data_IF_020964029949
#
_entry.id   IF_020964029949
#
_cell.length_a   1.000
_cell.length_b   1.000
_cell.length_c   1.000
_cell.angle_alpha   90.00
_cell.angle_beta   90.00
_cell.angle_gamma   90.00
#
_symmetry.space_group_name_H-M   'P 1'
#
loop_
_entity.id
_entity.type
_entity.pdbx_description
1 polymer ?
#
# COMPACT_ATOMS: atom_id res chain seq x y z
N UNK A 1 -0.78 27.47 4.63
CA UNK A 1 -1.82 27.41 4.49
C UNK A 1 -2.59 27.06 5.73
N UNK A 2 -1.80 27.66 6.99
CA UNK A 2 -2.44 28.02 8.31
C UNK A 2 -3.06 29.30 8.02
N UNK A 3 -2.38 30.52 6.88
CA UNK A 3 -3.15 31.85 7.16
C UNK A 3 -4.16 31.67 6.36
N UNK A 4 -4.33 30.79 5.62
CA UNK A 4 -5.64 30.42 4.58
C UNK A 4 -6.55 30.10 5.07
N UNK A 5 -6.46 29.25 5.91
CA UNK A 5 -7.31 28.83 7.21
C UNK A 5 -7.73 28.91 8.10
N UNK A 6 -6.99 30.27 8.79
CA UNK A 6 -7.42 31.47 9.28
C UNK A 6 -8.48 32.60 8.71
N UNK A 7 -7.60 33.09 8.17
CA UNK A 7 -9.24 33.59 6.76
C UNK A 7 -10.21 33.10 6.75
N UNK A 8 -10.18 32.02 6.39
CA UNK A 8 -11.72 31.61 6.09
C UNK A 8 -12.59 31.08 6.96
N UNK A 9 -12.04 30.81 8.34
CA UNK A 9 -12.46 30.50 9.22
C UNK A 9 -13.31 31.85 10.41
N UNK A 10 -12.27 32.88 9.99
CA UNK A 10 -12.60 34.21 10.50
C UNK A 10 -13.56 34.95 9.92
N UNK A 11 -13.93 34.63 8.65
CA UNK A 11 -15.34 35.14 7.87
C UNK A 11 -16.39 34.12 7.29
N UNK A 12 -16.09 32.91 8.06
CA UNK A 12 -17.08 31.83 7.75
C UNK A 12 -18.34 32.17 8.28
N UNK A 13 -19.27 31.81 8.43
CA UNK A 13 -20.96 31.64 8.92
C UNK A 13 -20.77 30.44 10.34
N UNK A 14 -19.87 29.43 9.80
CA UNK A 14 -19.61 28.51 10.67
C UNK A 14 -18.88 29.13 12.37
N UNK A 15 -18.28 29.96 11.94
CA UNK A 15 -17.52 30.07 13.39
C UNK A 15 -18.91 30.78 14.02
N UNK A 16 -19.89 31.28 14.12
CA UNK A 16 -20.86 31.79 14.86
C UNK A 16 -22.03 30.28 15.68
N UNK A 17 -22.03 29.22 14.45
CA UNK A 17 -22.33 28.52 14.24
C UNK A 17 -21.86 27.47 15.17
N UNK A 18 -20.91 27.54 15.19
CA UNK A 18 -19.54 26.13 15.91
C UNK A 18 -19.40 26.73 17.36
N UNK A 19 -19.62 28.07 17.36
CA UNK A 19 -18.72 29.03 18.71
C UNK A 19 -17.22 28.97 18.99
N UNK A 20 -16.53 29.08 17.75
CA UNK A 20 -14.81 29.02 17.51
C UNK A 20 -14.86 30.22 18.15
N UNK A 21 -14.29 29.21 19.47
CA UNK A 21 -13.42 30.62 20.19
C UNK A 21 -11.91 30.63 20.06
N UNK A 22 -11.25 29.37 19.84
CA UNK A 22 -9.45 29.72 19.38
C UNK A 22 -9.46 29.30 17.82
N UNK A 23 -9.80 30.45 16.91
CA UNK A 23 -9.17 30.15 15.74
C UNK A 23 -8.32 29.79 15.05
N UNK A 24 -7.15 30.19 16.06
CA UNK A 24 -5.68 29.77 15.54
C UNK A 24 -5.41 28.36 15.71
N UNK A 25 -5.66 27.83 16.93
CA UNK A 25 -5.94 26.35 17.05
C UNK A 25 -6.62 25.18 16.83
N UNK A 26 -7.58 25.61 15.60
CA UNK A 26 -8.28 25.00 14.54
C UNK A 26 -7.92 25.21 13.26
N UNK A 27 -7.31 26.03 13.05
CA UNK A 27 -7.10 26.06 11.76
C UNK A 27 -5.31 25.72 11.49
N UNK A 28 -5.08 25.31 12.73
CA UNK A 28 -3.25 24.81 13.19
C UNK A 28 -3.49 23.74 12.66
N UNK A 29 -4.38 23.18 13.31
CA UNK A 29 -5.45 21.65 13.41
C UNK A 29 -5.08 21.12 11.75
N UNK A 30 -6.30 22.50 10.90
CA UNK A 30 -6.86 21.65 9.72
C UNK A 30 -5.74 22.25 9.05
N UNK A 31 -4.72 23.26 8.98
CA UNK A 31 -3.31 23.45 8.40
C UNK A 31 -2.73 21.35 8.49
N UNK A 32 -2.58 21.28 10.03
CA UNK A 32 -1.67 19.91 9.78
C UNK A 32 -2.59 18.66 8.81
N UNK A 33 -3.59 18.60 9.47
CA UNK A 33 -4.67 17.96 7.96
C UNK A 33 -4.11 18.21 6.88
N UNK A 34 -4.42 19.13 6.77
CA UNK A 34 -4.60 19.48 4.97
C UNK A 34 -3.14 19.59 4.53
N UNK A 35 -2.22 19.60 5.13
CA UNK A 35 -0.84 19.59 4.67
C UNK A 35 -0.33 17.97 4.60
N UNK A 36 -0.86 16.71 5.82
CA UNK A 36 -0.76 15.75 5.80
C UNK A 36 -1.39 15.17 4.35
N UNK A 37 -2.40 15.60 4.31
CA UNK A 37 -3.51 14.85 3.07
C UNK A 37 -2.83 15.46 1.74
N UNK A 38 -2.26 16.47 1.98
CA UNK A 38 -1.66 17.13 0.70
C UNK A 38 -0.13 16.41 0.43
N UNK A 39 0.70 16.22 1.13
CA UNK A 39 1.58 15.43 1.39
C UNK A 39 1.72 14.09 0.91
N UNK A 40 0.41 13.42 1.49
CA UNK A 40 0.19 11.84 1.04
C UNK A 40 -0.24 11.69 -0.09
N UNK A 41 -1.03 12.98 -0.62
CA UNK A 41 -1.61 13.06 -2.24
C UNK A 41 -0.28 13.30 -3.27
N UNK A 42 1.02 13.81 -2.78
CA UNK A 42 2.21 13.81 -3.76
C UNK A 42 2.82 12.56 -3.18
N UNK A 43 2.82 11.77 -2.21
CA UNK A 43 3.46 10.51 -1.96
C UNK A 43 2.33 9.21 -2.63
N UNK A 44 1.35 9.95 -3.37
CA UNK A 44 0.31 8.98 -4.62
C UNK A 44 1.34 8.53 -6.22
N UNK A 45 2.61 8.60 -6.21
CA UNK A 45 3.73 8.72 -7.20
C UNK A 45 3.75 7.50 -7.96
N UNK A 46 3.37 6.35 -7.02
CA UNK A 46 3.45 4.89 -7.98
C UNK A 46 2.29 4.23 -6.71
N UNK A 47 1.06 3.60 -7.55
CA UNK A 47 0.52 2.14 -6.46
C UNK A 47 1.63 1.53 -6.41
N UNK A 48 1.77 0.71 -5.25
CA UNK A 48 2.79 -0.31 -5.01
C UNK A 48 2.56 -1.54 -5.98
N UNK A 49 3.48 -2.07 -6.60
CA UNK A 49 3.17 -3.50 -7.13
C UNK A 49 3.62 -4.49 -5.86
N UNK A 50 2.27 -5.35 -5.99
CA UNK A 50 2.76 -6.74 -5.76
C UNK A 50 2.93 -8.02 -6.69
N UNK A 51 3.70 -8.54 -7.01
CA UNK A 51 3.83 -9.67 -7.83
C UNK A 51 3.50 -11.07 -7.19
N UNK A 52 2.07 -11.64 -7.28
CA UNK A 52 1.86 -13.13 -6.66
C UNK A 52 2.78 -14.38 -7.94
N UNK A 53 3.86 -14.89 -7.26
CA UNK A 53 4.38 -15.96 -8.20
C UNK A 53 3.75 -17.33 -7.27
N UNK A 54 3.68 -18.27 -8.11
CA UNK A 54 3.30 -19.72 -7.73
C UNK A 54 3.65 -20.82 -8.66
N UNK A 55 3.84 -21.87 -7.85
CA UNK A 55 3.82 -22.83 -8.12
C UNK A 55 3.31 -24.09 -7.31
N UNK A 56 2.64 -25.44 -8.63
CA UNK A 56 1.92 -25.99 -8.17
C UNK A 56 0.71 -26.66 -9.30
N UNK A 57 0.13 -27.96 -8.11
CA UNK A 57 -0.57 -28.38 -9.88
C UNK A 57 -1.79 -27.68 -9.89
N UNK A 58 -2.31 -27.38 -11.07
CA UNK A 58 -3.53 -26.67 -11.26
C UNK A 58 -4.87 -26.60 -10.83
N UNK A 59 -4.80 -27.62 -9.84
CA UNK A 59 -6.51 -27.38 -8.71
C UNK A 59 -5.88 -26.37 -7.80
N UNK A 60 -4.74 -26.44 -7.40
CA UNK A 60 -3.99 -25.73 -6.08
C UNK A 60 -4.17 -24.41 -6.73
N UNK A 61 -3.39 -23.76 -7.45
CA UNK A 61 -3.00 -22.61 -8.21
C UNK A 61 -4.33 -21.99 -8.37
N UNK A 62 -5.54 -22.59 -9.13
CA UNK A 62 -6.94 -22.09 -8.85
C UNK A 62 -7.20 -21.72 -7.50
N UNK A 63 -6.79 -22.43 -6.84
CA UNK A 63 -7.69 -22.12 -5.54
C UNK A 63 -6.65 -21.29 -5.22
N UNK A 64 -5.37 -20.31 -5.32
CA UNK A 64 -4.51 -19.34 -4.94
C UNK A 64 -5.06 -18.37 -5.49
N UNK A 65 -5.19 -18.08 -6.95
CA UNK A 65 -5.81 -17.19 -7.87
C UNK A 65 -7.33 -16.52 -7.41
N UNK A 66 -7.95 -17.38 -6.86
CA UNK A 66 -9.35 -17.38 -5.92
C UNK A 66 -8.96 -16.32 -4.76
N UNK A 67 -7.97 -16.83 -4.19
CA UNK A 67 -7.55 -15.77 -3.13
C UNK A 67 -6.92 -14.70 -3.30
N UNK A 68 -6.27 -14.94 -4.16
CA UNK A 68 -5.26 -13.70 -4.22
C UNK A 68 -6.50 -12.37 -5.49
N UNK A 69 -7.73 -13.03 -5.70
CA UNK A 69 -9.00 -11.96 -6.32
C UNK A 69 -9.28 -11.59 -5.20
N UNK A 70 -9.11 -11.97 -3.92
CA UNK A 70 -10.18 -11.81 -2.99
C UNK A 70 -9.21 -10.85 -1.88
N UNK A 71 -7.97 -10.48 -2.25
CA UNK A 71 -7.18 -9.70 -1.98
C UNK A 71 -7.08 -8.93 -2.03
N UNK A 72 -8.06 -7.88 -1.30
CA UNK A 72 -8.07 -6.44 -2.21
C UNK A 72 -7.34 -5.86 -1.01
N UNK A 73 -6.72 -4.37 -1.43
CA UNK A 73 -5.57 -3.98 -0.91
C UNK A 73 -6.01 -2.56 -1.87
N UNK A 74 -6.72 -1.39 -1.22
CA UNK A 74 -6.44 -0.11 -1.69
C UNK A 74 -5.22 0.41 -2.35
N UNK A 75 -5.55 1.18 -3.19
CA UNK A 75 -4.13 1.73 -4.02
C UNK A 75 -2.76 0.86 -3.92
N UNK A 76 -2.83 -0.89 -4.02
CA UNK A 76 -2.03 -1.83 -4.75
C UNK A 76 -2.37 -1.95 -6.10
N UNK A 77 -1.50 -2.53 -7.04
CA UNK A 77 -1.57 -3.08 -8.61
C UNK A 77 -1.08 -4.70 -8.04
N UNK A 78 -2.03 -5.61 -8.34
CA UNK A 78 -1.72 -6.58 -8.09
C UNK A 78 -1.57 -7.62 -9.36
N UNK A 79 -0.30 -8.36 -9.73
CA UNK A 79 -0.25 -8.83 -10.88
C UNK A 79 0.06 -10.50 -10.40
N UNK A 80 -0.46 -11.77 -10.62
CA UNK A 80 -0.60 -12.86 -10.41
C UNK A 80 0.26 -13.76 -11.68
N UNK A 81 1.49 -14.15 -11.44
CA UNK A 81 2.04 -15.16 -12.13
C UNK A 81 1.90 -16.51 -11.93
N UNK A 82 1.39 -17.85 -12.40
CA UNK A 82 1.54 -19.39 -12.01
C UNK A 82 2.64 -19.92 -12.84
N UNK A 83 2.97 -21.14 -12.19
CA UNK A 83 3.77 -22.13 -13.37
C UNK A 83 5.58 -21.73 -13.32
N UNK A 84 5.43 -20.10 -12.64
CA UNK A 84 7.15 -19.27 -13.45
C UNK A 84 7.42 -18.71 -12.24
N UNK A 85 8.36 -18.77 -11.65
CA UNK A 85 9.61 -18.01 -11.22
C UNK A 85 9.37 -16.67 -11.43
N UNK A 86 9.54 -15.71 -9.90
CA UNK A 86 9.84 -14.32 -10.10
C UNK A 86 11.15 -13.89 -10.55
N UNK A 87 11.56 -13.41 -11.58
CA UNK A 87 13.25 -12.91 -12.15
C UNK A 87 13.44 -11.52 -11.81
N UNK A 88 14.41 -11.30 -11.40
CA UNK A 88 15.04 -9.50 -11.52
C UNK A 88 14.42 -8.95 -13.03
N UNK A 89 14.72 -9.58 -14.03
CA UNK A 89 14.01 -9.02 -15.28
C UNK A 89 12.44 -8.74 -15.56
N UNK A 90 11.41 -9.32 -14.73
CA UNK A 90 9.99 -9.81 -14.23
C UNK A 90 10.04 -8.09 -13.31
N UNK A 91 11.06 -8.08 -11.90
CA UNK A 91 10.62 -7.27 -10.83
C UNK A 91 10.99 -5.84 -11.40
N UNK A 92 11.82 -5.66 -12.74
CA UNK A 92 12.25 -4.58 -13.24
C UNK A 92 11.51 -3.95 -14.36
N UNK A 93 10.81 -5.06 -15.20
CA UNK A 93 10.06 -4.38 -16.10
C UNK A 93 8.33 -4.30 -15.57
N UNK A 94 8.48 -4.85 -14.46
CA UNK A 94 6.82 -4.90 -14.13
C UNK A 94 6.67 -3.51 -13.12
N UNK A 95 7.92 -2.76 -12.75
CA UNK A 95 8.45 -2.23 -11.46
C UNK A 95 7.54 -2.97 -10.04
N UNK A 96 8.42 -4.40 -9.84
CA UNK A 96 7.80 -4.34 -8.77
C UNK A 96 8.07 -4.33 -7.28
N UNK A 97 7.29 -4.44 -6.08
CA UNK A 97 7.94 -3.57 -4.85
C UNK A 97 7.87 -4.81 -4.08
N UNK A 98 6.79 -5.49 -4.15
CA UNK A 98 6.92 -7.29 -3.06
C UNK A 98 7.27 -8.50 -4.30
N UNK A 99 7.53 -9.04 -4.41
CA UNK A 99 7.56 -10.50 -4.49
C UNK A 99 6.74 -11.94 -3.64
N UNK A 100 5.90 -12.07 -3.76
CA UNK A 100 5.43 -13.25 -2.75
C UNK A 100 4.99 -14.41 -3.48
N UNK A 101 5.60 -15.41 -2.89
CA UNK A 101 5.98 -16.63 -3.74
C UNK A 101 5.47 -17.89 -2.47
N UNK A 102 5.68 -18.99 -3.37
CA UNK A 102 5.52 -20.44 -2.29
C UNK A 102 6.49 -21.42 -2.19
N UNK A 103 7.40 -21.42 -3.40
CA UNK A 103 8.33 -21.99 -4.06
C UNK A 103 9.74 -21.94 -3.01
N UNK A 104 10.50 -22.84 -3.25
CA UNK A 104 12.00 -22.90 -2.31
C UNK A 104 12.90 -21.80 -3.29
N UNK A 105 13.47 -21.08 -2.34
CA UNK A 105 15.02 -20.04 -2.96
C UNK A 105 15.04 -20.44 -4.45
N UNK A 106 15.03 -20.05 -5.47
CA UNK A 106 16.42 -19.85 -6.31
C UNK A 106 17.69 -19.26 -5.32
N UNK A 107 18.40 -19.76 -6.27
CA UNK A 107 19.61 -18.88 -5.73
C UNK A 107 20.01 -17.94 -6.30
N UNK A 108 18.61 -16.70 -7.34
CA UNK A 108 18.76 -15.73 -7.53
C UNK A 108 17.88 -14.42 -6.71
N UNK A 109 18.98 -13.55 -6.16
CA UNK A 109 18.51 -12.84 -5.18
C UNK A 109 17.78 -11.57 -6.22
N UNK A 110 16.60 -11.26 -5.46
CA UNK A 110 15.80 -10.21 -6.28
C UNK A 110 15.75 -9.04 -5.72
N UNK A 111 15.63 -8.12 -6.41
CA UNK A 111 15.67 -6.53 -6.64
C UNK A 111 14.77 -5.90 -5.78
N UNK A 112 13.87 -6.44 -4.85
CA UNK A 112 13.07 -6.41 -4.45
C UNK A 112 12.94 -6.63 -3.29
N UNK A 113 11.76 -6.35 -2.44
CA UNK A 113 11.36 -7.40 -1.04
C UNK A 113 10.33 -8.58 -1.45
N UNK A 114 10.76 -9.58 -0.90
CA UNK A 114 10.91 -11.02 -1.04
C UNK A 114 9.32 -11.85 -0.02
N UNK A 115 8.30 -11.59 0.10
CA UNK A 115 7.66 -12.61 1.19
C UNK A 115 7.45 -13.85 0.42
N UNK A 116 7.62 -15.13 1.89
CA UNK A 116 7.33 -16.00 1.18
C UNK A 116 6.75 -16.71 2.45
N UNK A 117 5.01 -17.24 1.19
CA UNK A 117 4.23 -17.84 1.88
C UNK A 117 4.42 -19.05 2.58
N UNK A 118 3.42 -19.88 2.99
CA UNK A 118 3.19 -21.22 3.55
C UNK A 118 2.37 -21.75 2.28
N UNK A 119 2.50 -22.74 2.06
CA UNK A 119 1.79 -23.70 1.03
C UNK A 119 0.59 -23.78 1.23
N UNK A 120 -0.39 -23.24 2.17
CA UNK A 120 -1.30 -22.57 2.32
C UNK A 120 -1.31 -21.10 2.29
N UNK A 121 -1.62 -19.94 2.20
CA UNK A 121 -1.55 -18.91 3.00
C UNK A 121 -2.34 -18.76 3.85
N UNK A 122 -2.17 -18.74 5.24
CA UNK A 122 -3.30 -18.02 6.76
C UNK A 122 -3.32 -16.96 6.54
N UNK A 123 -4.78 -16.28 7.09
CA UNK A 123 -4.71 -14.68 7.70
C UNK A 123 -3.52 -14.23 8.21
N UNK A 124 -2.54 -14.90 9.21
CA UNK A 124 -0.90 -13.90 8.97
C UNK A 124 -0.02 -13.70 7.86
N UNK A 125 -0.79 -14.65 6.76
CA UNK A 125 0.13 -14.44 6.04
C UNK A 125 0.00 -13.19 5.19
N UNK A 126 -1.49 -13.32 4.79
CA UNK A 126 -2.25 -11.87 4.54
C UNK A 126 -1.94 -10.66 5.36
N UNK A 127 -1.67 -10.62 6.47
CA UNK A 127 -1.54 -9.15 7.43
C UNK A 127 0.29 -9.48 6.79
N UNK A 128 0.97 -10.19 7.25
CA UNK A 128 2.55 -9.71 6.59
C UNK A 128 2.76 -9.09 5.07
N UNK A 129 1.91 -9.65 4.77
CA UNK A 129 1.53 -9.15 3.22
C UNK A 129 1.21 -7.36 3.15
N UNK A 130 0.37 -7.41 3.55
CA UNK A 130 -0.71 -6.19 4.37
C UNK A 130 0.72 -5.38 5.16
N UNK A 131 0.98 -5.23 5.59
CA UNK A 131 2.31 -4.93 6.30
C UNK A 131 3.33 -4.24 5.49
N UNK A 132 3.81 -5.41 4.82
CA UNK A 132 4.98 -4.96 4.14
C UNK A 132 4.50 -3.45 3.35
N UNK A 133 3.61 -3.81 2.58
CA UNK A 133 2.80 -2.99 1.74
C UNK A 133 2.40 -1.46 2.31
N UNK A 134 2.54 -1.59 3.23
CA UNK A 134 2.31 0.12 4.09
C UNK A 134 3.43 0.59 4.57
N UNK A 135 4.33 -0.65 5.12
CA UNK A 135 5.25 0.12 5.85
C UNK A 135 7.06 0.16 4.42
N UNK A 136 6.66 -0.18 3.79
CA UNK A 136 7.89 0.13 2.98
C UNK A 136 8.22 1.88 2.74
N UNK A 137 7.64 2.52 3.30
CA UNK A 137 8.19 4.07 3.13
C UNK A 137 8.93 4.78 4.51
N UNK A 138 9.04 3.74 5.47
CA UNK A 138 9.13 4.37 6.64
C UNK A 138 10.77 3.52 7.23
N UNK A 139 11.32 3.22 6.38
CA UNK A 139 12.55 2.44 6.48
C UNK A 139 13.64 3.47 5.44
N UNK A 140 13.77 4.61 5.45
CA UNK A 140 14.67 5.78 4.56
C UNK A 140 14.64 6.69 6.13
#
# INVERSE_FOLDING_TARGET
>A
MFYKWTELLANDPIKQIAKIEYIEDVAVNLAMFTHYFAYNQQLKERKRHILFTFDGPNAYLNYLTTLVEKFNIKNVEITLITNHHATNKNVEELNVDVVVCNYKDDNEILNCEMYKTERVPTEYDWEQIRSIVFYMGEIM
#
